data_IF_280466172416
#
_entry.id   IF_280466172416
#
_cell.length_a   1.000
_cell.length_b   1.000
_cell.length_c   1.000
_cell.angle_alpha   90.00
_cell.angle_beta   90.00
_cell.angle_gamma   90.00
#
_symmetry.space_group_name_H-M   'P 1'
#
loop_
_entity.id
_entity.type
_entity.pdbx_description
1 polymer ?
#
# COMPACT_ATOMS: atom_id res chain seq x y z
N UNK A 1 2.42 4.97 21.70
CA UNK A 1 3.98 5.20 20.96
C UNK A 1 3.71 5.30 19.85
N UNK A 2 4.50 5.99 18.79
CA UNK A 2 4.41 5.16 17.70
C UNK A 2 6.48 5.79 16.92
N UNK A 3 6.04 4.43 16.41
CA UNK A 3 7.46 4.66 15.57
C UNK A 3 7.77 4.32 14.48
N UNK A 4 8.46 5.23 13.37
CA UNK A 4 8.73 4.77 12.37
C UNK A 4 9.87 4.28 11.49
N UNK A 5 10.35 3.50 10.73
CA UNK A 5 11.49 2.93 10.47
C UNK A 5 11.43 2.73 8.58
N UNK A 6 12.44 2.09 8.26
CA UNK A 6 12.37 1.92 6.73
C UNK A 6 12.89 0.46 6.38
N UNK A 7 12.70 -0.20 5.65
CA UNK A 7 13.12 -1.54 5.25
C UNK A 7 12.58 -1.63 3.49
N UNK A 8 13.82 -2.33 2.86
CA UNK A 8 13.75 -2.99 1.76
C UNK A 8 13.44 -4.23 1.41
N UNK A 9 12.44 -4.60 0.60
CA UNK A 9 11.73 -5.90 0.25
C UNK A 9 11.65 -5.82 -1.18
N UNK A 10 11.60 -7.35 -2.03
CA UNK A 10 11.62 -7.20 -3.24
C UNK A 10 10.30 -7.66 -3.75
N UNK A 11 10.06 -7.03 -4.59
CA UNK A 11 8.22 -7.45 -5.35
C UNK A 11 8.07 -8.82 -6.11
N UNK A 12 7.36 -9.38 -6.80
CA UNK A 12 7.62 -10.84 -7.31
C UNK A 12 8.33 -10.01 -8.59
N UNK A 13 8.03 -9.12 -9.37
CA UNK A 13 8.54 -8.73 -10.39
C UNK A 13 10.22 -8.30 -10.23
N UNK A 14 10.79 -8.41 -9.34
CA UNK A 14 12.12 -8.44 -8.72
C UNK A 14 12.50 -7.53 -8.34
N UNK A 15 11.87 -5.91 -8.51
CA UNK A 15 12.22 -4.94 -8.26
C UNK A 15 12.04 -4.67 -6.63
N UNK A 16 13.64 -4.06 -6.44
CA UNK A 16 13.81 -3.79 -4.92
C UNK A 16 13.25 -2.12 -4.75
N UNK A 17 12.23 -2.08 -3.46
CA UNK A 17 11.76 -0.94 -2.99
C UNK A 17 12.08 -0.46 -1.44
N UNK A 18 12.06 0.80 -1.08
CA UNK A 18 12.31 0.86 -0.20
C UNK A 18 10.80 0.89 0.79
N UNK A 19 10.41 0.38 1.58
CA UNK A 19 9.43 0.99 2.74
C UNK A 19 9.41 1.69 3.80
N UNK A 20 8.74 2.74 3.64
CA UNK A 20 8.85 3.34 4.56
C UNK A 20 7.33 3.25 5.85
N UNK A 21 7.56 2.66 6.93
CA UNK A 21 6.54 2.06 7.72
C UNK A 21 6.10 2.98 9.54
N UNK A 22 4.76 3.23 9.26
CA UNK A 22 4.62 3.53 11.02
C UNK A 22 4.04 2.31 11.65
N UNK A 23 4.47 2.00 12.99
CA UNK A 23 3.83 1.62 13.31
C UNK A 23 3.24 2.31 14.96
N UNK A 24 2.05 2.01 15.46
CA UNK A 24 1.68 2.57 16.86
C UNK A 24 1.44 1.16 17.54
N UNK A 25 1.81 1.94 19.18
CA UNK A 25 1.55 0.44 19.67
C UNK A 25 0.98 1.10 20.89
N UNK A 26 0.84 0.38 21.97
CA UNK A 26 0.69 0.88 23.87
C UNK A 26 1.13 -0.89 24.46
N UNK A 27 1.42 -0.67 25.75
CA UNK A 27 1.65 -1.34 26.14
C UNK A 27 -0.07 -2.50 26.69
N UNK A 28 -0.06 -3.02 26.79
CA UNK A 28 -1.67 -3.77 27.31
C UNK A 28 -1.69 -3.72 28.51
N UNK A 29 -2.60 -3.68 29.24
CA UNK A 29 -3.43 -2.92 30.32
C UNK A 29 -4.28 -4.32 31.01
N UNK A 30 -3.89 -5.29 30.23
CA UNK A 30 -5.03 -6.36 30.60
C UNK A 30 -4.39 -7.25 32.00
N UNK A 31 -5.22 -6.81 33.18
CA UNK A 31 -4.73 -7.26 34.75
C UNK A 31 -5.40 -8.66 34.62
N UNK A 32 -4.51 -9.69 34.84
CA UNK A 32 -4.06 -10.87 35.16
C UNK A 32 -4.69 -11.07 36.82
N UNK A 33 -5.20 -12.41 36.92
CA UNK A 33 -5.27 -12.49 38.57
C UNK A 33 -3.66 -12.80 38.72
N UNK A 34 -2.53 -13.31 38.16
CA UNK A 34 -1.31 -12.98 38.95
C UNK A 34 -0.57 -12.03 38.33
N UNK A 35 -0.07 -11.31 38.73
CA UNK A 35 1.02 -10.10 38.38
C UNK A 35 1.86 -10.26 37.17
N UNK A 36 2.07 -11.39 37.00
CA UNK A 36 2.79 -12.08 35.71
C UNK A 36 2.23 -12.44 34.39
N UNK A 37 0.89 -12.23 34.52
CA UNK A 37 0.16 -12.00 33.05
C UNK A 37 -0.58 -10.72 33.01
N UNK A 38 0.15 -9.31 33.67
CA UNK A 38 -0.13 -8.50 33.50
C UNK A 38 0.00 -7.91 32.12
N UNK A 39 0.39 -7.32 31.40
CA UNK A 39 0.70 -6.91 30.27
C UNK A 39 1.86 -5.69 30.26
N UNK A 40 1.83 -4.57 31.70
CA UNK A 40 2.46 -4.42 32.29
C UNK A 40 4.07 -5.16 32.56
N UNK A 41 4.11 -6.28 33.34
CA UNK A 41 5.01 -7.27 33.63
C UNK A 41 5.19 -7.77 32.21
N UNK A 42 4.59 -8.44 31.24
CA UNK A 42 5.41 -9.01 30.29
C UNK A 42 6.03 -8.02 29.39
N UNK A 43 5.68 -6.62 29.66
CA UNK A 43 6.45 -5.24 28.52
C UNK A 43 7.40 -5.34 29.56
N UNK A 44 7.90 -5.30 30.59
CA UNK A 44 8.98 -5.24 31.36
C UNK A 44 10.20 -6.04 31.52
N UNK A 45 9.40 -7.72 31.77
CA UNK A 45 10.52 -8.40 31.73
C UNK A 45 10.78 -9.45 30.83
N UNK A 46 9.41 -9.94 29.51
CA UNK A 46 9.62 -10.61 28.70
C UNK A 46 10.52 -10.00 27.26
N UNK A 47 10.23 -8.80 27.01
CA UNK A 47 10.98 -7.96 25.68
C UNK A 47 12.18 -7.06 26.44
N UNK A 48 13.81 -7.74 25.91
CA UNK A 48 14.78 -6.25 26.58
C UNK A 48 15.04 -5.37 25.53
N UNK A 49 14.44 -5.12 24.72
CA UNK A 49 13.92 -4.04 23.27
C UNK A 49 12.73 -4.32 22.50
N UNK A 50 12.01 -4.30 22.85
CA UNK A 50 10.40 -4.24 22.48
C UNK A 50 10.42 -3.55 21.08
N UNK A 51 11.34 -2.64 20.50
CA UNK A 51 10.77 -1.99 19.71
C UNK A 51 11.52 -2.58 18.01
N UNK A 52 12.76 -2.89 18.89
CA UNK A 52 13.78 -3.44 17.57
C UNK A 52 13.10 -5.18 17.60
N UNK A 53 12.33 -5.80 18.64
CA UNK A 53 11.62 -6.95 18.08
C UNK A 53 10.45 -6.74 17.33
N UNK A 54 9.59 -5.73 17.51
CA UNK A 54 8.23 -5.52 16.72
C UNK A 54 8.85 -4.75 15.22
N UNK A 55 10.01 -4.41 14.84
CA UNK A 55 10.39 -3.79 14.17
C UNK A 55 10.52 -4.96 13.04
N UNK A 56 11.72 -6.26 14.03
CA UNK A 56 12.06 -7.20 13.44
C UNK A 56 10.63 -8.29 12.64
N UNK A 57 9.75 -8.00 13.71
CA UNK A 57 8.69 -9.15 13.48
C UNK A 57 7.80 -8.60 12.13
N UNK A 58 7.59 -7.18 11.69
CA UNK A 58 6.95 -6.18 10.95
C UNK A 58 7.96 -6.44 9.59
N UNK A 59 9.48 -6.37 9.68
CA UNK A 59 10.41 -6.57 8.98
C UNK A 59 10.55 -7.97 7.90
N UNK A 60 10.08 -9.20 8.92
CA UNK A 60 9.93 -10.05 8.55
C UNK A 60 7.94 -10.74 7.99
N UNK A 61 7.19 -9.89 8.58
CA UNK A 61 5.96 -10.12 8.02
C UNK A 61 5.79 -9.24 6.37
N UNK A 62 6.01 -8.88 6.41
CA UNK A 62 6.31 -7.99 4.81
C UNK A 62 7.17 -8.65 4.30
N UNK A 63 8.23 -9.18 4.67
CA UNK A 63 9.85 -10.08 3.66
C UNK A 63 9.01 -11.27 2.78
N UNK A 64 7.95 -11.66 3.80
CA UNK A 64 6.77 -13.07 3.29
C UNK A 64 5.63 -12.18 2.62
N UNK A 65 5.05 -11.32 2.78
CA UNK A 65 4.38 -10.75 2.03
C UNK A 65 4.15 -10.17 0.59
N UNK A 66 5.37 -9.18 0.44
CA UNK A 66 5.63 -8.42 -0.65
C UNK A 66 6.01 -8.92 -1.74
N UNK A 67 6.72 -10.13 -1.78
CA UNK A 67 7.49 -10.79 -3.06
C UNK A 67 5.49 -11.75 -4.07
N UNK A 68 4.92 -11.93 -3.23
CA UNK A 68 3.81 -12.56 -3.79
C UNK A 68 3.03 -11.10 -4.04
N UNK A 69 3.70 -10.34 -4.44
CA UNK A 69 2.62 -8.89 -5.16
C UNK A 69 3.67 -8.72 -6.27
N UNK A 70 3.20 -7.79 -7.16
CA UNK A 70 4.02 -7.08 -8.26
C UNK A 70 3.91 -5.43 -7.53
N UNK A 71 5.05 -4.93 -8.29
CA UNK A 71 4.78 -3.68 -8.08
C UNK A 71 3.74 -2.88 -7.91
N UNK A 72 2.50 -2.87 -8.84
CA UNK A 72 1.42 -2.28 -9.10
C UNK A 72 0.55 -2.90 -8.17
N UNK A 73 0.68 -3.81 -7.73
CA UNK A 73 -0.26 -4.68 -6.84
C UNK A 73 0.08 -4.16 -5.14
N UNK A 74 1.30 -3.75 -4.98
CA UNK A 74 1.84 -3.04 -3.52
C UNK A 74 1.24 -1.76 -3.74
N UNK A 75 1.51 -1.34 -4.39
CA UNK A 75 1.01 0.62 -4.49
C UNK A 75 -0.34 0.16 -4.74
N UNK A 76 -1.25 -0.59 -5.35
CA UNK A 76 -2.42 -0.64 -5.41
C UNK A 76 -3.12 -1.37 -3.85
N UNK A 77 -2.90 -2.11 -3.24
CA UNK A 77 -2.98 -3.09 -2.13
C UNK A 77 -1.98 -2.45 -0.70
N UNK A 78 -1.60 -1.61 -0.82
CA UNK A 78 -0.70 -1.34 0.32
C UNK A 78 -1.75 -1.20 1.46
N UNK A 79 -2.39 -0.52 1.82
CA UNK A 79 -3.40 -0.66 3.22
C UNK A 79 -3.82 -1.79 3.22
N UNK A 80 -4.18 -3.00 2.65
CA UNK A 80 -4.54 -4.64 2.58
C UNK A 80 -3.23 -4.70 3.44
N UNK A 81 -2.21 -4.83 2.85
CA UNK A 81 -1.00 -5.28 2.97
C UNK A 81 -0.38 -4.99 4.43
N UNK A 82 -0.54 -3.70 4.39
CA UNK A 82 -0.71 -2.95 5.86
C UNK A 82 -1.30 -3.74 7.28
N UNK A 83 -2.56 -4.36 6.75
CA UNK A 83 -3.56 -4.55 7.96
C UNK A 83 -3.65 -5.79 7.93
N UNK A 84 -2.73 -6.77 6.69
CA UNK A 84 -2.73 -8.27 7.26
C UNK A 84 -1.51 -8.43 7.77
N UNK A 85 0.11 -7.74 7.79
CA UNK A 85 0.65 -7.30 8.63
C UNK A 85 0.57 -6.81 9.87
N UNK A 86 -0.51 -5.91 10.56
CA UNK A 86 -0.87 -5.60 11.35
C UNK A 86 -1.28 -6.74 12.68
N UNK A 87 -1.99 -7.66 11.57
CA UNK A 87 -2.69 -8.67 12.08
C UNK A 87 -1.99 -9.70 13.00
N UNK A 88 -1.14 -9.88 11.99
CA UNK A 88 0.32 -10.82 11.97
C UNK A 88 1.15 -10.69 13.34
N UNK A 89 1.29 -9.61 13.23
CA UNK A 89 2.53 -8.86 14.33
C UNK A 89 1.63 -8.71 15.79
N UNK A 90 0.40 -8.06 15.87
CA UNK A 90 -0.29 -8.24 16.79
C UNK A 90 -0.28 -9.21 17.55
N UNK A 91 -0.56 -10.73 16.92
CA UNK A 91 -0.39 -11.67 17.42
C UNK A 91 0.89 -12.05 18.00
N UNK A 92 2.06 -11.78 17.34
CA UNK A 92 2.74 -11.94 18.12
C UNK A 92 3.33 -11.27 19.20
N UNK A 93 3.16 -9.97 19.55
CA UNK A 93 3.22 -8.56 20.82
C UNK A 93 2.30 -8.89 21.66
N UNK A 94 1.42 -9.37 21.33
CA UNK A 94 0.36 -10.08 22.08
C UNK A 94 0.79 -10.37 23.28
N UNK A 95 1.82 -11.61 22.76
CA UNK A 95 2.36 -12.04 23.56
C UNK A 95 3.41 -11.83 25.03
N UNK A 96 4.13 -10.82 24.83
CA UNK A 96 4.94 -9.75 24.71
C UNK A 96 4.31 -8.55 26.03
N UNK A 97 3.15 -8.58 25.87
CA UNK A 97 1.94 -7.73 26.51
C UNK A 97 2.38 -6.06 25.67
N UNK A 98 2.52 -6.42 24.68
CA UNK A 98 2.29 -4.74 23.67
C UNK A 98 1.32 -5.50 22.44
N UNK A 99 0.14 -3.98 22.71
CA UNK A 99 -0.73 -4.16 21.92
C UNK A 99 -0.57 -3.61 20.74
N UNK A 100 -0.91 -3.76 19.69
CA UNK A 100 -0.36 -3.26 18.13
C UNK A 100 -1.27 -2.36 17.83
N UNK A 101 -1.81 -0.94 17.40
CA UNK A 101 -2.63 -0.29 17.37
C UNK A 101 -3.03 -0.15 16.08
N UNK A 102 -1.87 0.37 15.12
CA UNK A 102 -1.79 0.36 13.94
C UNK A 102 -0.78 0.37 13.21
N UNK A 103 -0.93 -0.12 12.04
CA UNK A 103 0.94 -0.52 10.94
C UNK A 103 0.40 -0.01 9.97
N UNK A 104 1.21 0.78 8.69
CA UNK A 104 0.70 2.48 7.93
C UNK A 104 2.03 2.12 7.27
N UNK A 105 2.20 1.76 5.81
CA UNK A 105 3.11 1.85 5.06
C UNK A 105 2.64 3.43 4.19
N UNK A 106 3.76 4.34 5.00
CA UNK A 106 3.69 5.97 4.61
C UNK A 106 3.88 5.93 3.20
N UNK A 107 4.99 5.53 2.85
CA UNK A 107 6.06 5.95 1.71
C UNK A 107 6.70 4.87 1.03
N UNK A 108 6.30 4.32 -0.19
CA UNK A 108 7.11 3.71 -1.26
C UNK A 108 8.09 4.57 -1.96
N UNK A 109 9.64 3.71 -1.16
CA UNK A 109 10.51 4.43 -2.09
C UNK A 109 10.92 3.16 -3.56
N UNK A 110 11.28 3.81 -4.36
CA UNK A 110 11.88 3.33 -5.69
C UNK A 110 13.06 3.60 -6.41
N UNK A 111 14.08 2.70 -6.57
CA UNK A 111 15.22 3.18 -7.42
C UNK A 111 15.12 4.57 -8.35
N UNK A 112 15.59 5.46 -9.07
CA UNK A 112 15.77 5.84 -9.36
C UNK A 112 14.97 5.85 -11.28
N UNK A 113 15.99 5.02 -11.54
CA UNK A 113 15.80 3.98 -12.97
C UNK A 113 14.47 3.43 -13.12
N UNK A 114 13.61 2.83 -11.88
CA UNK A 114 12.84 2.13 -11.68
C UNK A 114 11.81 3.45 -11.54
N UNK A 115 11.71 4.47 -11.12
CA UNK A 115 10.49 5.65 -10.83
C UNK A 115 10.90 6.12 -12.50
N UNK A 116 11.35 6.81 -12.82
CA UNK A 116 11.44 7.04 -14.49
C UNK A 116 10.77 6.33 -15.59
N UNK A 117 11.61 4.83 -15.05
CA UNK A 117 10.34 4.20 -16.06
C UNK A 117 9.15 4.18 -15.68
N UNK A 118 9.07 3.91 -14.89
CA UNK A 118 7.16 4.30 -14.03
C UNK A 118 6.31 5.49 -14.96
N UNK A 119 6.89 6.86 -14.63
CA UNK A 119 6.84 7.74 -14.86
C UNK A 119 6.57 7.85 -16.62
N UNK A 120 7.32 7.50 -17.27
CA UNK A 120 7.06 7.31 -18.53
C UNK A 120 6.36 6.30 -18.99
N UNK A 121 5.76 5.04 -18.33
CA UNK A 121 4.84 4.48 -18.80
C UNK A 121 3.60 5.28 -18.58
N UNK A 122 3.24 5.94 -17.22
CA UNK A 122 2.32 6.44 -16.93
C UNK A 122 1.91 8.06 -17.80
N UNK A 123 3.30 8.56 -17.91
CA UNK A 123 2.83 9.71 -19.11
C UNK A 123 2.36 8.82 -20.82
N UNK A 124 3.04 7.99 -21.24
CA UNK A 124 2.07 7.06 -22.11
C UNK A 124 1.01 6.70 -22.02
N UNK A 125 0.85 6.32 -21.24
CA UNK A 125 -0.86 6.08 -20.76
C UNK A 125 -1.69 7.26 -21.12
N UNK A 126 -1.21 7.85 -20.50
CA UNK A 126 -1.96 9.39 -20.05
C UNK A 126 -2.06 9.97 -21.99
N UNK A 127 -1.48 10.10 -22.46
CA UNK A 127 -1.53 10.41 -23.88
C UNK A 127 -2.00 9.30 -24.79
N UNK A 128 -2.33 8.71 -24.63
CA UNK A 128 -2.87 7.10 -25.77
C UNK A 128 -4.47 7.60 -25.02
N UNK A 129 -4.77 7.65 -23.78
CA UNK A 129 -6.09 7.78 -22.99
C UNK A 129 -6.62 9.16 -23.58
N UNK A 130 -5.43 10.24 -24.04
CA UNK A 130 -6.18 11.35 -24.11
C UNK A 130 -6.29 11.68 -26.11
N UNK A 131 -5.31 10.67 -26.41
CA UNK A 131 -5.65 10.63 -28.11
C UNK A 131 -7.13 9.58 -28.49
N UNK A 132 -7.91 8.75 -27.38
CA UNK A 132 -8.74 7.97 -27.45
C UNK A 132 -9.47 8.86 -27.87
N UNK A 133 -9.88 9.40 -26.55
CA UNK A 133 -10.82 10.44 -26.11
C UNK A 133 -11.16 11.53 -27.22
N UNK A 134 -9.97 12.08 -27.91
CA UNK A 134 -9.97 13.13 -29.01
C UNK A 134 -10.72 12.53 -30.35
N UNK A 135 -10.22 11.09 -30.60
CA UNK A 135 -10.98 10.67 -31.77
C UNK A 135 -12.36 10.18 -31.47
N UNK A 136 -12.23 9.75 -30.36
CA UNK A 136 -13.76 9.54 -30.22
C UNK A 136 -14.93 10.94 -30.21
N UNK A 137 -14.34 11.72 -29.42
CA UNK A 137 -15.11 13.11 -29.86
C UNK A 137 -15.06 13.65 -31.29
N UNK A 138 -14.21 13.16 -32.09
CA UNK A 138 -14.43 13.84 -33.49
C UNK A 138 -15.45 12.82 -34.34
N UNK A 139 -15.20 11.62 -33.96
CA UNK A 139 -16.15 10.65 -34.61
C UNK A 139 -17.73 10.73 -34.66
N UNK A 140 -18.19 11.38 -33.09
CA UNK A 140 -19.09 11.58 -32.65
C UNK A 140 -19.31 13.02 -33.35
N UNK A 141 -18.84 14.03 -33.30
CA UNK A 141 -19.11 15.30 -34.13
C UNK A 141 -19.28 15.32 -35.67
N UNK A 142 -18.23 14.53 -36.44
CA UNK A 142 -18.95 14.13 -37.72
C UNK A 142 -20.36 13.06 -38.03
N UNK A 143 -20.36 12.41 -36.78
CA UNK A 143 -21.70 11.55 -37.13
C UNK A 143 -23.11 12.65 -37.02
N UNK A 144 -22.77 13.39 -35.78
CA UNK A 144 -23.81 14.52 -35.55
C UNK A 144 -24.15 15.25 -37.13
N UNK A 145 -22.56 15.69 -37.65
CA UNK A 145 -22.91 16.31 -39.17
C UNK A 145 -23.34 15.93 -40.23
N UNK A 146 -22.91 14.62 -40.13
CA UNK A 146 -23.85 14.04 -41.15
C UNK A 146 -25.37 13.65 -41.12
N UNK A 147 -25.56 13.45 -40.04
CA UNK A 147 -26.83 13.53 -39.56
C UNK A 147 -27.99 14.85 -39.76
N UNK A 148 -27.12 15.83 -39.42
CA UNK A 148 -27.62 17.20 -39.68
C UNK A 148 -27.97 17.96 -41.31
N UNK A 149 -26.85 16.79 -41.97
CA UNK A 149 -26.93 17.07 -43.16
C UNK A 149 -28.37 16.29 -44.11
N UNK A 150 -28.02 14.83 -43.25
CA UNK A 150 -29.22 14.13 -43.70
C UNK A 150 -30.94 14.69 -43.88
N UNK A 151 -31.04 15.37 -42.73
CA UNK A 151 -32.04 16.27 -41.94
C UNK A 151 -32.30 17.61 -43.06
N UNK A 152 -31.49 17.83 -43.28
CA UNK A 152 -31.35 19.30 -44.10
C UNK A 152 -32.21 18.97 -45.48
N UNK A 153 -31.28 17.68 -45.96
CA UNK A 153 -31.63 17.36 -47.26
C UNK A 153 -33.29 16.54 -47.14
N UNK A 154 -33.49 16.08 -45.81
CA UNK A 154 -35.40 15.95 -46.49
C UNK A 154 -36.21 16.69 -46.51
N UNK A 155 -35.68 18.18 -45.66
CA UNK A 155 -36.96 19.29 -45.84
C UNK A 155 -36.71 20.26 -46.51
N UNK A 156 -35.95 19.96 -47.90
CA UNK A 156 -35.47 20.43 -48.77
C UNK A 156 -36.55 20.38 -49.81
N UNK A 157 -37.34 18.75 -50.15
CA UNK A 157 -38.27 18.43 -50.88
C UNK A 157 -39.22 18.49 -50.05
#
# INVERSE_FOLDING_TARGET
MKNGFNIDVKTQDNVTIGLEISAQYHVSYETGDRPQQSGVYKSYYMLQQPVAQMRDFITDALRSSIPVYTLDEVFAKKDDIAKDVNATVSEQMAAYGFTLVSTLITKIALPAEVEDSMNQINAAQRTKAAAQDLAEADRIRRVTEAQAEAERGARVV
#
